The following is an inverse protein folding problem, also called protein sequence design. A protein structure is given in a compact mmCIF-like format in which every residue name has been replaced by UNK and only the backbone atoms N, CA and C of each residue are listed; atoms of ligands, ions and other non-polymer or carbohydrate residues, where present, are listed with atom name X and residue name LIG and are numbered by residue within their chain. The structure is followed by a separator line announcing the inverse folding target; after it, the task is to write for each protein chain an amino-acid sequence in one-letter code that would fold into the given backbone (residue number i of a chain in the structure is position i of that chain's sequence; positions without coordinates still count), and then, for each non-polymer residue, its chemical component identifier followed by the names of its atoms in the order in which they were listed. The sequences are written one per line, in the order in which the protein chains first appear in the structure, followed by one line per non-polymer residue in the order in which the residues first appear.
data_IF_854336664867
#
_entry.id   IF_854336664867
#
_cell.length_a   1.000
_cell.length_b   1.000
_cell.length_c   1.000
_cell.angle_alpha   90.00
_cell.angle_beta   90.00
_cell.angle_gamma   90.00
#
_symmetry.space_group_name_H-M   'P 1'
#
loop_
_entity.id
_entity.type
_entity.pdbx_description
1 polymer ?
#
# COMPACT_ATOMS: atom_id res chain seq x y z
N UNK A 1 18.56 -43.68 -35.81
CA UNK A 1 18.06 -43.75 -34.52
C UNK A 1 18.87 -42.59 -33.11
N UNK A 2 19.67 -43.44 -33.68
CA UNK A 2 21.10 -42.03 -32.38
C UNK A 2 20.88 -40.71 -32.56
N UNK A 3 20.67 -40.57 -34.07
CA UNK A 3 20.34 -38.92 -34.18
C UNK A 3 18.77 -38.54 -33.32
N UNK A 4 17.76 -38.99 -33.31
CA UNK A 4 16.11 -38.45 -32.72
C UNK A 4 16.74 -38.84 -31.20
N UNK A 5 17.36 -39.28 -30.67
CA UNK A 5 17.82 -39.21 -29.48
C UNK A 5 18.90 -37.53 -28.76
N UNK A 6 19.86 -38.04 -29.65
CA UNK A 6 20.30 -36.95 -30.11
C UNK A 6 19.75 -35.17 -30.29
N UNK A 7 18.69 -34.82 -30.87
CA UNK A 7 17.90 -34.14 -30.93
C UNK A 7 17.04 -33.52 -29.81
N UNK A 8 16.46 -35.00 -29.49
CA UNK A 8 15.70 -34.20 -28.01
C UNK A 8 16.69 -33.82 -27.14
N UNK A 9 17.77 -34.56 -26.99
CA UNK A 9 18.45 -34.22 -26.02
C UNK A 9 18.78 -32.79 -26.18
N UNK A 10 19.27 -32.45 -27.58
CA UNK A 10 19.56 -31.09 -27.49
C UNK A 10 18.58 -29.75 -27.54
N UNK A 11 17.17 -29.97 -27.66
CA UNK A 11 16.64 -29.46 -27.22
C UNK A 11 15.90 -29.51 -26.09
N UNK A 12 15.92 -30.12 -25.30
CA UNK A 12 16.24 -30.32 -23.26
C UNK A 12 17.57 -29.15 -22.92
N UNK A 13 18.73 -29.51 -23.80
CA UNK A 13 19.97 -28.77 -23.28
C UNK A 13 19.67 -27.37 -23.96
N UNK A 14 18.52 -26.91 -24.59
CA UNK A 14 18.34 -25.04 -24.91
C UNK A 14 17.47 -24.83 -23.65
N UNK A 15 16.85 -25.14 -22.51
CA UNK A 15 16.32 -24.96 -21.35
C UNK A 15 17.01 -24.92 -20.12
N UNK A 16 17.44 -23.55 -20.03
CA UNK A 16 18.40 -23.65 -18.46
C UNK A 16 17.34 -23.33 -17.43
N UNK A 17 17.42 -24.10 -16.47
CA UNK A 17 17.20 -24.05 -15.36
C UNK A 17 17.39 -22.99 -14.68
N UNK A 18 17.97 -22.17 -14.38
CA UNK A 18 18.84 -21.76 -13.93
C UNK A 18 18.05 -20.24 -13.91
N UNK A 19 18.12 -20.35 -15.60
CA UNK A 19 17.33 -18.76 -16.29
C UNK A 19 15.82 -18.59 -15.98
N UNK A 20 15.29 -19.55 -16.18
CA UNK A 20 13.90 -19.97 -15.86
C UNK A 20 13.87 -19.32 -14.20
N UNK A 21 14.41 -19.79 -13.04
CA UNK A 21 14.23 -19.54 -12.36
C UNK A 21 14.62 -18.16 -12.13
N UNK A 22 15.19 -17.14 -12.54
CA UNK A 22 15.62 -16.13 -12.78
C UNK A 22 14.45 -15.18 -13.23
N UNK A 23 14.19 -15.67 -14.00
CA UNK A 23 12.87 -15.13 -14.60
C UNK A 23 11.42 -15.13 -13.74
N UNK A 24 11.24 -15.83 -13.65
CA UNK A 24 10.41 -16.26 -12.00
C UNK A 24 10.41 -15.28 -10.80
N UNK A 25 11.93 -15.73 -10.49
CA UNK A 25 12.05 -14.90 -9.80
C UNK A 25 11.56 -12.97 -9.91
N UNK A 26 12.06 -12.47 -10.58
CA UNK A 26 11.72 -10.94 -11.36
C UNK A 26 10.63 -10.76 -11.81
N UNK A 27 9.98 -11.56 -11.98
CA UNK A 27 8.35 -12.25 -11.93
C UNK A 27 7.46 -11.56 -10.66
N UNK A 28 7.82 -12.32 -9.69
CA UNK A 28 7.59 -11.86 -8.78
C UNK A 28 8.14 -11.08 -7.80
N UNK A 29 9.35 -10.48 -8.36
CA UNK A 29 10.44 -9.02 -7.37
C UNK A 29 9.38 -7.93 -8.15
N UNK A 30 8.37 -8.07 -9.17
CA UNK A 30 7.79 -7.08 -10.29
C UNK A 30 6.45 -6.43 -9.50
N UNK A 31 5.97 -7.72 -9.03
CA UNK A 31 4.61 -7.75 -7.86
C UNK A 31 5.00 -7.23 -7.00
N UNK A 32 6.13 -7.57 -6.08
CA UNK A 32 6.53 -6.64 -4.67
C UNK A 32 6.88 -5.55 -5.21
N UNK A 33 7.51 -4.53 -5.75
CA UNK A 33 7.76 -3.76 -6.56
C UNK A 33 6.71 -2.75 -6.28
N UNK A 34 5.44 -3.40 -6.98
CA UNK A 34 4.03 -2.85 -7.36
C UNK A 34 3.27 -2.64 -5.77
N UNK A 35 3.44 -3.78 -4.93
CA UNK A 35 2.89 -3.90 -3.17
C UNK A 35 3.64 -2.88 -3.15
N UNK A 36 4.69 -2.30 -3.11
CA UNK A 36 5.48 -1.72 -2.55
C UNK A 36 5.34 0.08 -2.75
N UNK A 37 5.22 -0.11 -3.84
CA UNK A 37 4.85 1.35 -4.64
C UNK A 37 3.30 1.99 -3.64
N UNK A 38 2.10 0.99 -4.08
CA UNK A 38 0.66 1.05 -3.56
C UNK A 38 0.78 1.64 -2.03
N UNK A 39 1.65 0.77 -1.22
CA UNK A 39 1.86 0.80 0.21
C UNK A 39 2.33 2.04 0.53
N UNK A 40 3.24 2.76 -0.20
CA UNK A 40 4.27 4.72 -0.35
C UNK A 40 2.76 5.25 -0.63
N UNK A 41 1.86 5.11 -1.80
CA UNK A 41 1.32 5.90 -2.39
C UNK A 41 0.30 6.08 -1.13
N UNK A 42 -0.72 4.99 -0.95
CA UNK A 42 -1.83 4.82 0.53
C UNK A 42 -1.18 5.77 1.43
N UNK A 43 -0.03 5.75 2.03
CA UNK A 43 0.66 5.92 3.14
C UNK A 43 0.72 7.73 2.99
N UNK A 44 0.90 8.03 1.73
CA UNK A 44 1.06 9.74 1.59
C UNK A 44 -0.42 10.42 1.31
N UNK A 45 -1.04 9.36 1.09
CA UNK A 45 -2.20 9.94 1.39
C UNK A 45 -3.22 9.89 2.78
N UNK A 46 -2.69 8.75 3.05
CA UNK A 46 -3.41 9.33 4.47
C UNK A 46 -2.64 10.27 5.27
N UNK A 47 -1.27 10.45 5.10
CA UNK A 47 -0.82 11.43 6.30
C UNK A 47 -0.81 13.09 5.46
N UNK A 48 -1.50 13.26 4.52
CA UNK A 48 -1.77 14.23 3.81
C UNK A 48 -3.60 14.40 4.37
N UNK A 49 -4.44 13.51 4.63
CA UNK A 49 -5.59 13.46 5.03
C UNK A 49 -5.33 14.09 6.38
N UNK A 50 -4.69 13.47 6.97
CA UNK A 50 -4.47 13.65 8.11
C UNK A 50 -3.98 15.11 8.96
N UNK A 51 -3.41 15.78 7.88
CA UNK A 51 -3.04 16.76 8.06
C UNK A 51 -4.35 18.31 7.90
N UNK A 52 -4.90 17.66 7.03
CA UNK A 52 -6.23 18.55 6.55
C UNK A 52 -7.27 18.17 7.53
N UNK A 53 -7.67 16.77 8.12
CA UNK A 53 -8.43 17.09 9.18
C UNK A 53 -7.97 17.34 10.42
N UNK A 54 -6.43 17.49 10.83
CA UNK A 54 -6.33 18.34 11.82
C UNK A 54 -6.52 19.93 11.79
N UNK A 55 -6.04 20.11 10.61
CA UNK A 55 -6.63 21.80 10.09
C UNK A 55 -8.00 21.82 10.08
N UNK A 56 -8.63 21.41 9.62
CA UNK A 56 -10.37 21.52 9.73
C UNK A 56 -10.95 21.18 11.59
N UNK A 57 -10.18 20.92 12.05
CA UNK A 57 -10.98 20.71 13.42
C UNK A 57 -10.02 21.74 14.25
N UNK A 58 -8.69 22.01 13.83
CA UNK A 58 -7.88 23.27 14.34
C UNK A 58 -9.33 24.54 13.88
N UNK A 59 -9.18 24.74 12.65
CA UNK A 59 -10.39 25.87 12.50
C UNK A 59 -11.58 26.00 13.53
N UNK A 60 -11.99 24.81 13.39
CA UNK A 60 -13.39 24.94 14.05
C UNK A 60 -13.55 24.92 15.31
N UNK A 61 -12.22 25.16 16.42
CA UNK A 61 -11.32 25.10 17.91
C UNK A 61 -11.05 26.34 17.65
N UNK A 62 -10.63 26.99 16.80
CA UNK A 62 -10.81 28.66 17.19
C UNK A 62 -11.81 29.50 16.84
N UNK A 63 -12.48 29.06 15.80
CA UNK A 63 -14.22 29.80 15.74
C UNK A 63 -14.53 29.61 17.01
N UNK A 64 -14.63 28.35 17.59
CA UNK A 64 -15.35 28.12 18.70
C UNK A 64 -15.09 29.11 20.02
N UNK A 65 -13.31 28.97 20.21
CA UNK A 65 -12.99 29.82 21.28
C UNK A 65 -13.22 31.41 21.32
N UNK A 66 -12.97 31.95 20.02
CA UNK A 66 -13.23 33.48 19.87
C UNK A 66 -14.69 33.51 20.01
N UNK A 67 -15.66 32.83 20.03
CA UNK A 67 -17.01 32.98 20.21
C UNK A 67 -17.47 33.16 21.73
N UNK A 68 -16.69 32.81 22.49
CA UNK A 68 -16.68 32.19 23.99
C UNK A 68 -18.04 33.30 24.37
N UNK A 69 -17.79 34.35 24.34
CA UNK A 69 -18.23 35.85 24.92
C UNK A 69 -19.03 36.42 24.54
N UNK A 70 -19.27 36.33 23.06
CA UNK A 70 -20.84 36.80 21.85
C UNK A 70 -21.51 36.00 21.25
N UNK A 71 -22.40 36.47 21.07
CA UNK A 71 -23.04 35.81 20.48
C UNK A 71 -22.71 35.45 19.05
N UNK A 72 -22.87 33.97 18.49
CA UNK A 72 -22.10 33.61 17.50
C UNK A 72 -22.48 34.04 15.86
N UNK A 73 -22.03 34.54 14.79
CA UNK A 73 -22.55 35.08 13.23
C UNK A 73 -22.88 33.80 12.80
N UNK A 74 -23.81 33.34 12.09
CA UNK A 74 -24.74 32.35 11.28
C UNK A 74 -23.34 31.88 10.37
N UNK A 75 -22.33 32.77 9.95
CA UNK A 75 -21.71 32.40 9.05
C UNK A 75 -20.24 31.80 9.69
N UNK A 76 -20.25 31.89 11.06
CA UNK A 76 -19.39 31.17 12.08
C UNK A 76 -20.19 29.72 12.61
N UNK A 77 -21.19 29.89 12.09
CA UNK A 77 -21.65 28.53 12.65
C UNK A 77 -21.58 27.71 11.69
N UNK A 78 -22.15 28.15 10.32
CA UNK A 78 -21.92 27.81 8.98
C UNK A 78 -20.85 26.54 8.64
N UNK A 79 -19.69 27.29 9.02
CA UNK A 79 -18.39 27.13 8.77
C UNK A 79 -17.47 25.99 9.82
N UNK A 80 -18.02 26.34 11.01
CA UNK A 80 -17.78 24.50 12.04
C UNK A 80 -18.89 23.57 11.75
N UNK A 81 -19.93 24.26 11.35
CA UNK A 81 -20.35 22.12 11.08
C UNK A 81 -19.82 21.92 9.69
N UNK A 82 -19.29 22.53 9.07
CA UNK A 82 -18.79 22.07 7.44
C UNK A 82 -17.44 21.62 7.98
N UNK A 83 -16.35 22.56 8.71
CA UNK A 83 -15.40 21.83 9.25
C UNK A 83 -15.29 20.42 9.79
N UNK A 84 -16.58 20.48 10.98
CA UNK A 84 -16.61 18.86 11.41
C UNK A 84 -17.08 17.95 10.13
N UNK A 85 -17.36 18.58 9.30
CA UNK A 85 -18.31 17.21 8.20
C UNK A 85 -17.12 16.96 7.50
N UNK A 86 -16.13 17.87 7.09
CA UNK A 86 -14.95 17.44 6.13
C UNK A 86 -14.14 16.69 7.19
N UNK A 87 -14.19 17.43 8.01
CA UNK A 87 -13.25 16.38 9.20
C UNK A 87 -13.24 14.72 9.47
N UNK A 88 -14.63 14.37 9.82
CA UNK A 88 -15.39 13.52 10.46
C UNK A 88 -15.22 12.31 8.54
N UNK A 89 -15.78 13.21 7.54
CA UNK A 89 -15.46 12.67 6.49
C UNK A 89 -13.83 12.17 6.12
N UNK A 90 -12.74 12.81 6.21
CA UNK A 90 -11.28 12.32 6.51
C UNK A 90 -11.04 11.25 7.47
N UNK A 91 -11.75 10.95 8.72
CA UNK A 91 -11.31 10.20 9.30
C UNK A 91 -11.95 9.02 8.88
N UNK A 92 -12.78 8.87 8.32
CA UNK A 92 -13.40 7.59 7.76
C UNK A 92 -12.62 7.12 6.93
N UNK A 93 -12.27 8.08 5.50
CA UNK A 93 -11.30 7.89 4.38
C UNK A 93 -9.89 7.20 5.24
N UNK A 94 -9.24 8.14 6.25
CA UNK A 94 -8.35 7.31 6.82
C UNK A 94 -8.41 6.16 7.35
N UNK A 95 -9.37 5.34 8.13
CA UNK A 95 -10.13 4.70 9.04
C UNK A 95 -9.90 3.69 7.69
N UNK A 96 -10.21 3.57 6.48
CA UNK A 96 -10.40 3.12 5.02
C UNK A 96 -9.16 2.66 4.29
N UNK A 97 -7.76 3.80 4.64
CA UNK A 97 -6.79 3.81 4.01
C UNK A 97 -5.81 3.14 4.93
N UNK A 98 -6.22 2.80 6.39
CA UNK A 98 -5.06 2.13 7.50
C UNK A 98 -5.97 0.42 6.90
N UNK A 99 -7.25 0.18 6.54
CA UNK A 99 -7.38 -1.23 6.47
C UNK A 99 -6.77 -1.85 4.90
N UNK A 100 -7.01 -0.87 4.08
CA UNK A 100 -5.99 -1.33 2.68
C UNK A 100 -4.69 -1.03 3.08
N UNK A 101 -4.22 -0.62 3.60
CA UNK A 101 -2.54 -0.80 4.34
C UNK A 101 -2.32 -1.87 4.80
N UNK A 102 -3.10 -2.69 5.65
CA UNK A 102 -2.87 -3.90 6.03
C UNK A 102 -3.25 -4.96 5.04
N UNK A 103 -3.80 -4.72 4.73
CA UNK A 103 -4.20 -5.63 3.17
C UNK A 103 -3.04 -6.01 3.08
N UNK A 104 -2.16 -5.13 2.25
CA UNK A 104 -1.31 -4.48 1.18
C UNK A 104 -0.01 -5.08 1.91
N UNK A 105 0.22 -5.22 3.13
CA UNK A 105 1.40 -5.55 4.00
C UNK A 105 1.48 -6.55 4.06
N UNK A 106 -0.22 -7.43 4.32
CA UNK A 106 -0.14 -9.07 4.39
C UNK A 106 0.20 -9.99 3.18
N UNK A 107 -0.07 -8.86 1.98
CA UNK A 107 0.32 -9.26 0.66
C UNK A 107 1.59 -9.90 0.16
N UNK A 108 2.42 -8.40 0.72
CA UNK A 108 3.88 -8.36 1.24
C UNK A 108 4.80 -8.96 1.61
N UNK A 109 4.00 -9.55 3.29
CA UNK A 109 4.77 -10.56 4.11
C UNK A 109 4.48 -11.78 3.64
N UNK A 110 3.41 -12.39 2.89
CA UNK A 110 3.09 -13.34 1.96
C UNK A 110 4.22 -13.68 1.87
N UNK A 111 4.46 -12.95 0.41
CA UNK A 111 5.79 -12.78 -0.70
C UNK A 111 7.18 -13.16 -0.02
N UNK A 112 7.35 -11.91 1.04
CA UNK A 112 8.57 -12.44 1.49
C UNK A 112 9.00 -13.73 2.15
N UNK A 113 7.59 -14.61 2.98
CA UNK A 113 7.94 -15.44 3.65
C UNK A 113 7.81 -16.73 2.62
N UNK A 114 7.23 -16.90 1.24
CA UNK A 114 7.65 -17.48 -0.08
C UNK A 114 8.95 -17.84 -0.48
N UNK A 115 9.66 -16.20 -0.69
CA UNK A 115 10.86 -16.02 -0.43
C UNK A 115 11.97 -16.75 0.08
N UNK A 116 11.42 -16.38 1.29
CA UNK A 116 12.55 -17.57 2.33
C UNK A 116 12.78 -19.02 2.57
N UNK A 117 11.24 -19.32 2.56
CA UNK A 117 11.32 -20.79 1.73
C UNK A 117 12.00 -21.43 0.80
N UNK A 118 11.54 -20.43 -0.43
CA UNK A 118 12.68 -21.01 -1.83
C UNK A 118 13.84 -20.71 -1.46
N UNK A 119 14.26 -19.93 -0.89
CA UNK A 119 16.05 -19.85 -0.28
C UNK A 119 16.85 -21.12 0.56
N UNK A 120 15.69 -21.15 1.78
CA UNK A 120 15.49 -22.12 2.95
C UNK A 120 15.74 -23.77 1.77
N UNK A 121 14.80 -24.24 0.75
CA UNK A 121 15.24 -25.37 0.27
C UNK A 121 16.23 -25.31 -0.75
N UNK A 122 16.67 -24.27 -1.37
CA UNK A 122 18.23 -24.09 -2.40
C UNK A 122 19.38 -24.33 -1.51
N UNK A 123 19.07 -24.02 -0.09
CA UNK A 123 20.51 -24.54 0.86
C UNK A 123 20.48 -25.97 1.68
N UNK A 124 19.81 -26.39 1.34
CA UNK A 124 19.24 -27.84 1.85
C UNK A 124 19.80 -28.76 0.37
N UNK A 125 19.98 -28.43 -1.24
CA UNK A 125 21.05 -29.42 -1.98
C UNK A 125 22.29 -28.88 -1.61
#
# INVERSE_FOLDING_TARGET
MASILSFASMVFRTRDPARDAATDRDRLMSIRATIVAAIDSATRERDGLRQRVDAYFASASHILDQAEFEERPAEDETAIVEAERQGSAGLRRIAAIDAHLDRLNDMLAYLDRQDDRDLALMAQQ
#
